data_IF_452016820065
#
_entry.id   IF_452016820065
#
_cell.length_a   1.000
_cell.length_b   1.000
_cell.length_c   1.000
_cell.angle_alpha   90.00
_cell.angle_beta   90.00
_cell.angle_gamma   90.00
#
_symmetry.space_group_name_H-M   'P 1'
#
loop_
_entity.id
_entity.type
_entity.pdbx_description
1 polymer ?
#
# COMPACT_ATOMS: atom_id res chain seq x y z
N UNK A 1 -11.91 -6.47 -5.01
CA UNK A 1 -11.48 -8.01 -5.22
C UNK A 1 -10.61 -7.69 -6.45
N UNK A 2 -11.91 -7.74 -7.83
CA UNK A 2 -11.27 -7.65 -9.23
C UNK A 2 -9.55 -7.05 -9.56
N UNK A 3 -9.74 -5.75 -8.79
CA UNK A 3 -8.00 -4.77 -8.86
C UNK A 3 -7.31 -5.70 -7.60
N UNK A 4 -7.28 -5.79 -6.47
CA UNK A 4 -6.71 -6.86 -5.38
C UNK A 4 -5.66 -7.88 -5.96
N UNK A 5 -7.10 -8.74 -7.17
CA UNK A 5 -6.29 -9.54 -7.91
C UNK A 5 -5.35 -9.74 -8.66
N UNK A 6 -5.38 -8.53 -9.37
CA UNK A 6 -4.64 -7.87 -10.86
C UNK A 6 -3.52 -7.50 -9.89
N UNK A 7 -3.33 -6.69 -9.10
CA UNK A 7 -2.26 -5.92 -7.95
C UNK A 7 -1.06 -7.17 -7.81
N UNK A 8 -2.04 -8.21 -7.07
CA UNK A 8 -1.34 -8.97 -6.49
C UNK A 8 -0.48 -10.00 -7.81
N UNK A 9 -1.03 -10.12 -8.81
CA UNK A 9 -0.56 -10.93 -10.48
C UNK A 9 0.44 -9.94 -10.78
N UNK A 10 0.46 -8.67 -10.50
CA UNK A 10 1.64 -7.64 -11.14
C UNK A 10 2.75 -7.63 -10.31
N UNK A 11 2.69 -8.06 -8.87
CA UNK A 11 3.46 -7.95 -7.41
C UNK A 11 4.01 -9.64 -8.09
N UNK A 12 3.45 -10.98 -8.55
CA UNK A 12 4.28 -11.70 -8.46
C UNK A 12 4.76 -12.12 -10.02
N UNK A 13 4.69 -11.34 -10.59
CA UNK A 13 4.98 -10.91 -12.04
C UNK A 13 6.50 -10.10 -12.28
N UNK A 14 6.37 -9.15 -11.14
CA UNK A 14 7.57 -8.24 -10.85
C UNK A 14 8.95 -9.02 -9.82
N UNK A 15 8.46 -9.95 -9.50
CA UNK A 15 9.51 -10.80 -8.65
C UNK A 15 9.90 -11.73 -9.29
N UNK A 16 8.83 -12.75 -9.98
CA UNK A 16 9.16 -13.85 -11.18
C UNK A 16 10.23 -13.40 -11.97
N UNK A 17 10.45 -12.14 -12.66
CA UNK A 17 10.79 -10.84 -13.70
C UNK A 17 12.12 -10.91 -13.39
N UNK A 18 12.12 -10.42 -11.97
CA UNK A 18 13.45 -10.19 -11.30
C UNK A 18 14.47 -11.20 -10.98
N UNK A 19 13.99 -12.51 -10.77
CA UNK A 19 14.63 -14.04 -10.13
C UNK A 19 14.99 -14.32 -11.68
N UNK A 20 14.38 -14.00 -12.83
CA UNK A 20 14.74 -14.32 -14.32
C UNK A 20 16.08 -13.64 -14.65
N UNK A 21 16.34 -12.29 -14.31
CA UNK A 21 16.90 -11.56 -14.79
C UNK A 21 16.37 -10.35 -15.66
N UNK A 22 15.40 -10.60 -16.02
CA UNK A 22 14.27 -9.16 -16.84
C UNK A 22 14.07 -7.94 -16.17
N UNK A 23 14.88 -7.80 -16.04
CA UNK A 23 14.73 -6.17 -14.99
C UNK A 23 14.05 -5.31 -15.54
N UNK A 24 13.65 -4.62 -16.29
CA UNK A 24 12.84 -4.19 -17.22
C UNK A 24 11.21 -4.62 -16.90
N UNK A 25 10.96 -5.35 -16.85
CA UNK A 25 9.93 -6.23 -16.67
C UNK A 25 9.33 -6.15 -15.61
N UNK A 26 10.46 -6.46 -14.28
CA UNK A 26 10.82 -6.46 -13.05
C UNK A 26 9.98 -5.47 -12.53
N UNK A 27 10.75 -4.08 -12.72
CA UNK A 27 10.66 -2.61 -12.83
C UNK A 27 9.04 -2.37 -13.32
N UNK A 28 8.56 -2.88 -14.44
CA UNK A 28 7.33 -1.61 -15.29
C UNK A 28 5.86 -2.66 -13.98
N UNK A 29 6.43 -4.10 -14.17
CA UNK A 29 5.32 -5.08 -12.84
C UNK A 29 5.52 -4.00 -11.92
N UNK A 30 6.43 -3.53 -11.57
CA UNK A 30 6.15 -3.42 -10.20
C UNK A 30 5.53 -2.09 -9.98
N UNK A 31 5.85 -1.20 -10.57
CA UNK A 31 5.32 0.10 -11.01
C UNK A 31 3.88 0.39 -10.98
N UNK A 32 3.39 -0.66 -12.09
CA UNK A 32 1.84 -1.30 -11.97
C UNK A 32 1.46 -1.76 -11.22
N UNK A 33 2.05 -2.56 -10.04
CA UNK A 33 1.67 -3.31 -8.99
C UNK A 33 1.34 -2.22 -7.86
N UNK A 34 2.04 -1.19 -7.69
CA UNK A 34 1.95 0.10 -6.69
C UNK A 34 1.08 0.96 -7.37
N UNK A 35 0.79 1.41 -8.14
CA UNK A 35 -0.39 1.88 -9.09
C UNK A 35 -1.64 1.31 -8.61
N UNK A 36 -1.91 0.01 -9.01
CA UNK A 36 -3.25 -0.96 -8.86
C UNK A 36 -3.44 -1.13 -7.84
N UNK A 37 -2.52 -0.80 -6.38
CA UNK A 37 -2.68 -0.93 -4.96
C UNK A 37 -3.23 0.79 -4.46
N UNK A 38 -2.67 1.21 -5.75
CA UNK A 38 -3.26 2.49 -4.86
C UNK A 38 -4.50 3.23 -5.05
N UNK A 39 -5.00 2.65 -6.17
CA UNK A 39 -6.37 1.98 -6.79
C UNK A 39 -7.31 1.36 -6.23
N UNK A 40 -7.01 0.57 -5.72
CA UNK A 40 -8.06 -0.31 -4.31
C UNK A 40 -7.90 0.75 -3.30
N UNK A 41 -6.59 1.43 -2.96
CA UNK A 41 -6.94 2.32 -1.60
C UNK A 41 -8.27 3.56 -1.85
N UNK A 42 -7.78 4.05 -2.94
CA UNK A 42 -8.39 5.03 -3.57
C UNK A 42 -10.17 4.38 -3.59
N UNK A 43 -10.47 3.13 -4.03
CA UNK A 43 -11.56 2.71 -3.88
C UNK A 43 -12.04 2.61 -2.30
N UNK A 44 -11.36 1.87 -1.87
CA UNK A 44 -11.59 1.87 -0.32
C UNK A 44 -11.64 3.00 0.26
N UNK A 45 -11.50 4.05 0.08
CA UNK A 45 -11.47 5.24 0.52
C UNK A 45 -13.01 5.87 0.74
N UNK A 46 -13.46 6.13 -0.82
CA UNK A 46 -14.56 6.07 -1.20
C UNK A 46 -15.61 5.62 -0.73
N UNK A 47 -15.84 4.11 -0.74
CA UNK A 47 -16.15 3.49 -0.34
C UNK A 47 -16.39 3.17 1.33
N UNK A 48 -15.62 3.87 2.21
CA UNK A 48 -15.45 5.00 3.71
C UNK A 48 -16.19 6.08 3.55
N UNK A 49 -16.20 6.69 2.73
CA UNK A 49 -16.94 7.92 2.74
C UNK A 49 -18.45 7.69 2.35
N UNK A 50 -18.43 7.00 1.49
CA UNK A 50 -20.07 6.65 1.50
C UNK A 50 -20.46 5.88 2.92
N UNK A 51 -19.91 5.30 3.60
CA UNK A 51 -20.17 4.68 5.16
C UNK A 51 -20.57 5.66 5.53
N UNK A 52 -19.56 6.86 5.88
CA UNK A 52 -19.74 7.89 6.87
C UNK A 52 -20.65 8.93 6.78
N UNK A 53 -20.87 9.02 5.30
CA UNK A 53 -22.24 10.03 4.76
C UNK A 53 -23.70 9.41 5.14
N UNK A 54 -23.68 7.77 5.05
CA UNK A 54 -24.96 6.62 4.99
C UNK A 54 -24.96 6.92 6.88
N UNK A 55 -23.68 6.67 7.82
CA UNK A 55 -24.56 6.50 9.27
C UNK A 55 -24.79 7.25 9.40
N UNK A 56 -25.17 8.84 9.12
CA UNK A 56 -25.97 10.02 9.83
C UNK A 56 -25.03 10.65 11.23
N UNK A 57 -25.63 10.90 12.25
CA UNK A 57 -24.84 11.72 13.68
C UNK A 57 -23.89 10.87 14.15
N UNK A 58 -24.22 9.17 13.70
CA UNK A 58 -22.73 8.63 13.65
C UNK A 58 -21.27 9.16 13.16
N UNK A 59 -21.58 9.52 12.06
CA UNK A 59 -20.42 10.13 11.57
C UNK A 59 -19.55 11.53 12.07
N UNK A 60 -20.03 12.18 13.62
CA UNK A 60 -19.83 13.22 14.15
C UNK A 60 -18.33 12.39 15.08
N UNK A 61 -18.29 10.98 15.02
CA UNK A 61 -16.90 10.10 15.72
C UNK A 61 -16.48 9.95 14.83
N UNK A 62 -16.41 9.97 13.68
CA UNK A 62 -15.20 9.43 12.39
C UNK A 62 -14.35 10.26 12.42
N UNK A 63 -12.85 9.99 12.07
CA UNK A 63 -11.83 10.40 11.81
C UNK A 63 -12.01 11.48 10.64
N UNK A 64 -11.62 12.49 10.24
CA UNK A 64 -11.38 13.23 8.94
C UNK A 64 -9.97 13.61 8.41
N UNK A 65 -9.37 12.35 8.68
CA UNK A 65 -7.98 12.62 8.03
C UNK A 65 -8.06 12.06 6.36
N UNK A 66 -6.78 12.95 5.93
CA UNK A 66 -6.45 13.02 4.74
C UNK A 66 -5.80 12.13 3.96
N UNK A 67 -6.63 10.72 3.13
CA UNK A 67 -6.02 9.39 3.05
C UNK A 67 -5.58 10.00 2.00
N UNK A 68 -5.40 11.24 0.89
CA UNK A 68 -5.17 11.17 0.05
C UNK A 68 -3.76 11.41 -0.80
N UNK A 69 -3.09 12.40 0.39
CA UNK A 69 -1.87 12.68 0.74
C UNK A 69 -0.90 11.82 1.07
N UNK A 70 -1.76 10.02 1.79
CA UNK A 70 -0.36 9.42 2.21
C UNK A 70 -0.57 8.35 0.93
N UNK A 71 -2.23 8.33 0.06
CA UNK A 71 -2.28 7.60 -0.73
C UNK A 71 -1.19 8.03 -2.47
N UNK A 72 -0.99 9.16 -2.31
CA UNK A 72 -0.62 9.64 -3.11
C UNK A 72 1.14 9.50 -2.92
N UNK A 73 1.63 9.47 -1.99
CA UNK A 73 3.38 9.34 -1.22
C UNK A 73 3.26 7.90 -1.39
N UNK A 74 2.28 6.89 -1.20
CA UNK A 74 2.83 6.02 -1.83
C UNK A 74 3.22 5.40 -2.81
N UNK A 75 1.74 5.67 -3.87
CA UNK A 75 2.00 5.62 -4.94
C UNK A 75 3.12 5.82 -5.58
N UNK A 76 3.98 7.42 -5.73
CA UNK A 76 4.89 8.02 -6.27
C UNK A 76 5.82 7.40 -5.76
N UNK A 77 6.34 7.36 -4.12
CA UNK A 77 7.39 7.09 -3.67
C UNK A 77 7.19 5.40 -4.24
N UNK A 78 6.72 4.64 -4.27
CA UNK A 78 6.54 3.14 -5.05
C UNK A 78 7.12 3.14 -6.29
N UNK A 79 6.62 3.71 -7.63
CA UNK A 79 6.73 3.90 -8.51
C UNK A 79 8.25 4.65 -8.98
N UNK A 80 8.40 5.60 -8.64
CA UNK A 80 9.92 6.06 -8.36
C UNK A 80 11.24 5.15 -7.83
N UNK A 81 10.79 4.29 -7.24
CA UNK A 81 11.55 3.06 -6.07
C UNK A 81 11.50 2.13 -7.13
N UNK A 82 10.34 1.66 -8.24
CA UNK A 82 10.76 0.82 -9.14
C UNK A 82 12.35 0.99 -10.34
N UNK A 83 11.63 2.42 -10.60
CA UNK A 83 12.51 2.98 -11.49
C UNK A 83 14.08 3.11 -10.92
N UNK A 84 14.06 3.52 -9.57
CA UNK A 84 14.89 3.68 -9.31
C UNK A 84 16.59 2.05 -9.08
N UNK A 85 15.06 1.55 -8.66
CA UNK A 85 16.31 0.23 -8.61
C UNK A 85 16.09 -0.60 -9.77
N UNK A 86 15.59 -0.38 -11.18
CA UNK A 86 15.94 -0.69 -12.38
C UNK A 86 17.09 0.09 -12.99
N UNK A 87 17.46 1.42 -12.55
CA UNK A 87 18.63 2.00 -12.81
C UNK A 87 20.15 1.61 -12.24
N UNK A 88 19.69 1.42 -10.68
CA UNK A 88 20.99 1.08 -10.01
C UNK A 88 20.83 -0.99 -10.19
N UNK A 89 20.63 -1.30 -10.63
CA UNK A 89 20.53 -2.69 -11.31
C UNK A 89 21.67 -2.56 -12.62
N UNK A 90 21.19 -1.60 -13.34
CA UNK A 90 21.63 -1.03 -14.67
C UNK A 90 23.47 -0.61 -14.56
N UNK A 91 23.74 -0.01 -13.26
CA UNK A 91 24.71 0.78 -13.46
C UNK A 91 25.53 -0.57 -12.18
N UNK A 92 25.17 -1.30 -11.77
CA UNK A 92 26.36 -2.96 -10.75
C UNK A 92 27.28 -3.16 -12.17
N UNK A 93 26.61 -3.68 -13.56
CA UNK A 93 27.96 -4.34 -13.95
C UNK A 93 28.81 -3.20 -14.50
N UNK A 94 28.65 -2.00 -14.35
CA UNK A 94 29.61 -0.81 -14.91
C UNK A 94 30.54 -0.17 -14.13
N UNK A 95 30.82 -1.11 -13.09
CA UNK A 95 31.38 -0.48 -11.81
C UNK A 95 32.97 -1.76 -12.23
N UNK A 96 33.61 -0.72 -13.01
CA UNK A 96 34.94 -1.37 -13.54
C UNK A 96 35.89 -1.28 -12.09
N UNK A 97 37.31 -2.03 -11.98
CA UNK A 97 37.92 -2.15 -10.94
C UNK A 97 38.75 -0.86 -10.59
N UNK A 98 38.72 0.34 -11.81
CA UNK A 98 39.53 1.61 -11.45
C UNK A 98 38.15 2.53 -10.94
N UNK A 99 38.56 2.65 -10.33
CA UNK A 99 37.53 3.21 -8.78
C UNK A 99 38.32 4.17 -8.97
N UNK A 100 36.76 5.35 -9.79
CA UNK A 100 36.61 6.45 -10.03
C UNK A 100 35.88 7.21 -8.58
N UNK A 101 36.40 8.00 -7.93
CA UNK A 101 35.66 8.47 -6.10
C UNK A 101 34.25 9.47 -6.67
N UNK A 102 34.23 9.76 -7.86
CA UNK A 102 33.40 11.16 -8.52
C UNK A 102 32.12 10.01 -8.10
N UNK A 103 32.41 9.16 -9.21
CA UNK A 103 31.47 8.39 -9.62
C UNK A 103 30.57 7.80 -8.39
N UNK A 104 31.55 7.02 -7.44
CA UNK A 104 31.14 6.42 -6.01
C UNK A 104 30.67 7.72 -5.36
N UNK A 105 30.85 8.67 -5.19
CA UNK A 105 30.39 9.77 -4.57
C UNK A 105 29.02 9.91 -4.79
N UNK A 106 28.91 10.24 -5.98
CA UNK A 106 27.60 10.19 -7.16
C UNK A 106 26.52 9.08 -6.63
N UNK A 107 26.86 7.55 -7.22
CA UNK A 107 26.28 6.71 -6.49
C UNK A 107 26.01 6.72 -5.00
N UNK A 108 26.71 7.13 -4.09
CA UNK A 108 26.65 6.86 -2.83
C UNK A 108 25.12 8.15 -2.10
N UNK A 109 25.30 9.39 -3.06
CA UNK A 109 24.28 10.11 -2.52
C UNK A 109 22.97 9.97 -3.33
N UNK A 110 22.82 8.97 -4.68
CA UNK A 110 22.12 8.35 -5.52
C UNK A 110 21.57 7.37 -4.07
N UNK A 111 22.16 6.46 -3.71
CA UNK A 111 21.27 5.51 -2.66
C UNK A 111 20.78 5.77 -1.58
N UNK A 112 21.27 7.15 -1.32
CA UNK A 112 20.89 7.83 0.01
C UNK A 112 19.39 8.39 -0.39
N UNK A 113 19.38 8.83 -1.42
CA UNK A 113 18.15 9.45 -2.14
C UNK A 113 17.37 8.59 -2.19
N UNK A 114 17.45 6.88 -2.71
CA UNK A 114 16.82 6.26 -2.68
C UNK A 114 15.97 5.76 -1.61
N UNK A 115 17.10 5.39 -0.71
CA UNK A 115 16.91 5.07 0.53
C UNK A 115 15.53 6.13 1.70
N UNK A 116 16.07 7.34 1.70
CA UNK A 116 14.86 8.25 1.67
C UNK A 116 13.45 8.55 1.12
N UNK A 117 13.70 7.67 -0.10
CA UNK A 117 12.27 7.44 -0.80
C UNK A 117 11.49 6.17 0.09
N UNK A 118 12.37 5.67 0.23
CA UNK A 118 11.95 3.98 0.74
C UNK A 118 11.24 4.32 2.10
N UNK A 119 12.17 5.38 2.90
CA UNK A 119 11.61 5.53 3.85
C UNK A 119 10.17 6.16 4.22
N UNK A 120 9.75 7.43 3.28
CA UNK A 120 8.92 7.93 2.57
C UNK A 120 7.64 7.06 2.01
N UNK A 121 7.66 6.37 1.16
CA UNK A 121 6.97 5.33 0.93
C UNK A 121 7.01 4.13 1.46
N UNK A 122 7.43 3.76 2.90
CA UNK A 122 7.74 3.01 4.26
C UNK A 122 6.35 4.02 5.57
N UNK A 123 6.66 4.40 5.61
CA UNK A 123 5.73 5.71 6.37
C UNK A 123 4.30 5.91 5.80
N UNK A 124 4.61 6.12 4.63
CA UNK A 124 2.59 6.27 3.92
C UNK A 124 2.29 4.98 4.21
N UNK A 125 2.50 3.65 4.02
CA UNK A 125 2.10 2.37 3.78
C UNK A 125 2.32 2.29 4.94
N UNK A 126 2.36 2.52 6.16
CA UNK A 126 2.19 2.00 7.64
C UNK A 126 1.24 2.96 8.25
N UNK A 127 1.17 4.30 7.82
CA UNK A 127 0.01 5.54 8.32
C UNK A 127 -1.39 4.56 7.55
N UNK A 128 -1.18 3.99 6.21
CA UNK A 128 -2.53 4.11 5.48
C UNK A 128 -2.80 2.48 6.20
N UNK A 129 -2.01 1.58 6.30
CA UNK A 129 -2.82 0.39 7.52
C UNK A 129 -3.47 1.12 8.71
N UNK A 130 -2.63 1.85 9.39
CA UNK A 130 -3.24 2.20 10.54
C UNK A 130 -4.81 3.01 10.50
N UNK A 131 -4.60 3.90 9.72
CA UNK A 131 -5.83 4.82 9.60
C UNK A 131 -6.99 4.34 9.00
N UNK A 132 -6.99 3.37 8.01
CA UNK A 132 -8.12 2.09 7.39
C UNK A 132 -8.66 1.49 8.42
N UNK A 133 -7.57 0.85 8.99
CA UNK A 133 -7.85 -0.09 10.22
C UNK A 133 -8.36 0.30 11.54
N UNK A 134 -8.36 1.49 11.78
CA UNK A 134 -8.48 2.27 12.93
C UNK A 134 -9.72 3.19 12.65
N UNK A 135 -10.28 3.63 11.41
CA UNK A 135 -11.39 4.19 10.77
C UNK A 135 -12.74 3.19 10.54
N UNK A 136 -12.56 2.16 10.08
CA UNK A 136 -13.47 0.90 10.09
C UNK A 136 -13.52 0.04 11.43
N UNK A 137 -12.81 0.12 12.57
CA UNK A 137 -13.20 0.00 13.92
C UNK A 137 -14.07 0.90 14.41
N UNK A 138 -13.72 2.04 14.55
CA UNK A 138 -14.67 2.90 14.94
C UNK A 138 -15.91 3.11 14.33
N UNK A 139 -15.97 2.90 12.98
CA UNK A 139 -17.30 2.41 12.22
C UNK A 139 -18.32 1.36 13.20
N UNK A 140 -17.81 0.40 13.30
CA UNK A 140 -18.28 -1.04 13.40
C UNK A 140 -18.78 -0.81 15.05
N UNK A 141 -17.85 -0.23 15.91
CA UNK A 141 -17.92 0.26 17.31
C UNK A 141 -19.26 1.47 17.47
N UNK A 142 -19.43 2.17 16.74
CA UNK A 142 -20.29 3.37 16.23
C UNK A 142 -21.82 2.65 16.13
N UNK A 143 -21.67 1.77 15.44
CA UNK A 143 -23.06 0.51 14.88
C UNK A 143 -23.22 -0.53 16.18
N UNK A 144 -22.53 -0.87 16.50
CA UNK A 144 -22.89 -1.91 17.62
C UNK A 144 -22.54 -3.24 17.07
N UNK A 145 -22.09 -3.28 15.75
CA UNK A 145 -21.36 -4.22 15.14
C UNK A 145 -20.58 -4.98 16.18
N UNK A 146 -20.17 -5.56 17.50
CA UNK A 146 -19.35 -6.49 18.19
C UNK A 146 -18.90 -7.64 17.83
N UNK A 147 -18.81 -7.98 16.32
CA UNK A 147 -19.06 -9.17 15.60
C UNK A 147 -16.86 -9.08 15.48
N UNK A 148 -15.97 -8.29 15.79
CA UNK A 148 -14.49 -8.70 15.22
C UNK A 148 -13.86 -7.83 16.41
N UNK A 149 -12.67 -8.27 16.67
CA UNK A 149 -11.56 -7.49 17.12
C UNK A 149 -10.39 -7.51 16.09
N UNK A 150 -10.06 -6.23 15.31
CA UNK A 150 -9.38 -6.07 14.42
C UNK A 150 -7.74 -6.09 14.95
N UNK A 151 -6.93 -7.39 14.44
CA UNK A 151 -5.76 -7.71 15.41
C UNK A 151 -5.16 -5.97 14.83
N UNK A 152 -4.36 -5.69 16.10
CA UNK A 152 -3.58 -4.14 16.00
C UNK A 152 -2.71 -3.89 14.48
N UNK A 153 -3.09 -2.67 14.39
CA UNK A 153 -2.48 -2.24 12.49
C UNK A 153 -0.42 -2.36 12.47
N UNK A 154 -0.25 -2.71 14.14
CA UNK A 154 1.18 -2.71 14.06
C UNK A 154 1.48 -4.39 13.80
N UNK A 155 0.24 -5.65 13.99
CA UNK A 155 0.03 -6.65 13.81
C UNK A 155 0.47 -6.74 12.09
N UNK A 156 -0.48 -6.31 11.50
CA UNK A 156 -0.46 -6.14 9.76
C UNK A 156 0.96 -5.53 9.28
N UNK A 157 1.58 -4.63 9.54
CA UNK A 157 2.82 -4.04 9.32
C UNK A 157 3.74 -4.94 9.76
N UNK A 158 3.90 -5.57 10.63
CA UNK A 158 5.03 -6.63 11.17
C UNK A 158 5.05 -7.77 10.41
N UNK A 159 3.49 -8.17 10.16
CA UNK A 159 3.74 -9.74 9.43
C UNK A 159 3.87 -9.48 7.90
N UNK A 160 3.22 -7.97 7.40
CA UNK A 160 3.38 -7.39 6.30
C UNK A 160 4.92 -7.45 5.67
N UNK A 161 5.70 -6.62 6.64
CA UNK A 161 7.21 -7.01 6.04
C UNK A 161 7.83 -8.64 6.50
N UNK A 162 7.51 -9.17 7.27
CA UNK A 162 7.72 -10.46 6.40
C UNK A 162 7.59 -11.44 6.07
N UNK A 163 6.69 -11.31 5.02
CA UNK A 163 5.80 -12.13 4.27
C UNK A 163 6.19 -11.20 2.56
N UNK A 164 7.16 -10.13 3.00
CA UNK A 164 7.72 -9.70 1.94
C UNK A 164 6.16 -8.95 1.36
N UNK A 165 5.31 -8.33 1.50
CA UNK A 165 4.21 -7.55 1.50
C UNK A 165 3.25 -8.73 0.68
N UNK A 166 3.13 -9.82 1.30
CA UNK A 166 2.02 -10.63 0.77
C UNK A 166 1.03 -11.07 1.15
N UNK A 167 0.99 -10.82 3.01
CA UNK A 167 0.06 -10.14 3.99
C UNK A 167 -0.41 -9.21 3.68
N UNK A 168 0.49 -8.08 3.89
CA UNK A 168 -0.30 -6.98 2.82
C UNK A 168 -1.27 -6.89 1.84
N UNK A 169 -1.69 -7.82 0.49
CA UNK A 169 -2.96 -8.08 -0.04
C UNK A 169 -3.81 -8.92 0.81
N UNK A 170 -3.44 -9.72 1.83
CA UNK A 170 -4.14 -10.03 2.82
C UNK A 170 -5.08 -8.79 3.58
N UNK A 171 -4.13 -8.05 4.25
CA UNK A 171 -4.85 -6.91 4.67
C UNK A 171 -6.00 -5.90 4.05
N UNK A 172 -5.56 -5.88 2.09
CA UNK A 172 -6.58 -4.90 1.63
C UNK A 172 -7.65 -6.35 1.19
N UNK A 173 -7.67 -7.36 1.33
CA UNK A 173 -8.96 -8.32 1.10
C UNK A 173 -9.88 -8.38 2.34
N UNK A 174 -9.05 -8.43 3.18
CA UNK A 174 -10.01 -7.97 4.57
C UNK A 174 -10.59 -6.78 4.71
N UNK A 175 -10.31 -5.74 4.31
CA UNK A 175 -10.19 -3.75 4.61
C UNK A 175 -11.38 -3.72 3.67
N UNK A 176 -11.40 -4.70 2.27
CA UNK A 176 -12.66 -4.64 1.34
C UNK A 176 -13.46 -5.55 1.51
N UNK A 177 -13.72 -6.74 1.75
CA UNK A 177 -14.46 -7.35 2.61
C UNK A 177 -15.36 -7.12 3.96
N UNK A 178 -14.96 -6.56 4.61
CA UNK A 178 -15.48 -5.79 5.91
C UNK A 178 -16.33 -4.51 5.49
N UNK A 179 -15.85 -3.82 4.74
CA UNK A 179 -16.66 -2.81 3.87
C UNK A 179 -17.46 -3.03 3.22
N UNK A 180 -17.33 -4.31 2.41
CA UNK A 180 -18.81 -4.91 1.55
C UNK A 180 -19.76 -5.43 2.28
N UNK A 181 -19.64 -5.92 3.77
CA UNK A 181 -20.11 -6.22 4.70
C UNK A 181 -21.10 -5.04 5.30
N UNK A 182 -20.38 -4.43 5.49
CA UNK A 182 -21.02 -2.68 6.15
C UNK A 182 -22.01 -2.21 5.33
N UNK A 183 -21.75 -2.13 4.10
CA UNK A 183 -22.07 -1.74 2.89
C UNK A 183 -23.47 -2.69 2.85
N UNK A 184 -23.87 -3.84 2.82
CA UNK A 184 -24.95 -4.90 2.83
C UNK A 184 -26.10 -4.59 3.99
N UNK A 185 -25.22 -4.50 5.58
CA UNK A 185 -25.86 -3.96 6.65
C UNK A 185 -26.68 -2.90 6.70
N UNK A 186 -25.97 -1.78 6.07
CA UNK A 186 -26.70 -0.50 6.39
C UNK A 186 -27.68 -0.32 4.42
N UNK A 187 -27.66 -1.21 3.87
CA UNK A 187 -28.73 -1.30 2.62
C UNK A 187 -30.00 -1.69 2.97
N UNK A 188 -29.78 -2.87 4.30
CA UNK A 188 -31.30 -3.88 4.55
C UNK A 188 -32.10 -3.50 5.81
N UNK A 189 -33.33 -3.21 5.29
CA UNK A 189 -33.78 -2.35 6.48
C UNK A 189 -33.59 -2.93 7.96
N UNK A 190 -34.03 -3.24 8.73
CA UNK A 190 -34.02 -3.02 10.33
C UNK A 190 -34.52 -4.29 10.18
N UNK A 191 -35.05 -5.46 11.16
CA UNK A 191 -35.76 -6.50 10.75
C UNK A 191 -36.18 -6.15 12.17
#
# INVERSE_FOLDING_TARGET
MRLIVAALALYIVSLAAGVVGQLLLSSLAGAAYVVAVGAVLMQLRRGLNSLKSAAGDAAKFLPTDSYDAAILLYVVSGVFLQAAGFFLASQIPQLQPTVDVEKIAGLALFVLGVALLAVVGFVAWVYLVEVFTRDLYIFQVAKGLVVFRPHSATFYVVLGLITLGLLYFYWLYVVWRWMSQLEKLMKSPPS
#
